data_IF_881581573274
#
_entry.id   IF_881581573274
#
_cell.length_a   1.000
_cell.length_b   1.000
_cell.length_c   1.000
_cell.angle_alpha   90.00
_cell.angle_beta   90.00
_cell.angle_gamma   90.00
#
_symmetry.space_group_name_H-M   'P 1'
#
loop_
_entity.id
_entity.type
_entity.pdbx_description
1 polymer ?
#
# COMPACT_ATOMS: atom_id res chain seq x y z
N UNK A 1 25.16 39.55 -12.43
CA UNK A 1 24.10 38.39 -12.47
C UNK A 1 25.48 37.64 -11.11
N UNK A 2 24.82 37.92 -9.51
CA UNK A 2 25.29 37.44 -8.51
C UNK A 2 25.17 36.10 -8.70
N UNK A 3 26.15 35.48 -8.54
CA UNK A 3 26.28 33.93 -8.27
C UNK A 3 26.03 33.49 -7.06
N UNK A 4 24.90 33.26 -6.68
CA UNK A 4 24.72 32.60 -5.09
C UNK A 4 25.18 31.21 -4.84
N UNK A 5 26.28 31.05 -4.11
CA UNK A 5 26.92 29.73 -4.11
C UNK A 5 26.09 29.52 -2.69
N UNK A 6 25.73 28.16 -2.27
CA UNK A 6 25.64 27.07 -1.51
C UNK A 6 26.46 25.98 -1.06
N UNK A 7 26.71 26.07 0.56
CA UNK A 7 27.98 25.07 1.21
C UNK A 7 26.86 23.96 1.78
N UNK A 8 26.60 22.84 1.91
CA UNK A 8 26.08 21.68 3.19
C UNK A 8 27.30 21.46 3.65
N UNK A 9 27.31 21.64 4.78
CA UNK A 9 28.07 20.80 5.59
C UNK A 9 28.09 19.44 6.35
N UNK A 10 28.26 18.07 6.43
CA UNK A 10 27.83 16.96 7.42
C UNK A 10 28.54 16.14 7.89
N UNK A 11 28.42 16.59 9.09
CA UNK A 11 29.52 15.99 10.37
C UNK A 11 28.78 14.87 11.00
N UNK A 12 29.34 14.28 11.24
CA UNK A 12 29.20 13.00 12.08
C UNK A 12 29.79 13.29 13.74
N UNK A 13 29.15 13.17 14.61
CA UNK A 13 29.85 13.28 16.36
C UNK A 13 31.30 13.32 16.61
N UNK A 14 32.14 13.91 15.26
CA UNK A 14 33.26 14.38 15.68
C UNK A 14 34.37 13.63 14.71
N UNK A 15 34.31 12.81 13.55
CA UNK A 15 35.41 12.23 13.36
C UNK A 15 35.48 12.58 11.55
N UNK A 16 34.34 13.04 10.47
CA UNK A 16 34.34 12.86 9.16
C UNK A 16 33.42 13.87 9.01
N UNK A 17 33.82 14.99 8.47
CA UNK A 17 32.96 15.75 7.63
C UNK A 17 32.69 15.66 5.64
N UNK A 18 31.14 15.98 5.76
CA UNK A 18 31.10 15.39 4.23
C UNK A 18 30.91 16.96 3.36
N UNK A 19 31.27 17.46 2.63
CA UNK A 19 30.88 19.10 2.09
C UNK A 19 30.75 18.72 0.36
N UNK A 20 29.46 19.55 0.40
CA UNK A 20 29.17 19.29 -1.04
C UNK A 20 28.43 21.35 -0.76
N UNK A 21 29.18 21.45 -2.67
CA UNK A 21 28.80 22.76 -2.91
C UNK A 21 27.97 22.67 -3.89
N UNK A 22 27.26 24.04 -3.85
CA UNK A 22 26.09 23.90 -5.17
C UNK A 22 25.86 25.68 -5.62
N UNK A 23 26.60 25.60 -6.95
CA UNK A 23 25.80 27.40 -7.44
C UNK A 23 24.51 27.60 -7.64
N UNK A 24 23.27 27.21 -7.14
CA UNK A 24 21.87 26.81 -7.42
C UNK A 24 21.55 26.81 -5.98
N UNK A 25 19.99 26.81 -5.85
CA UNK A 25 19.48 26.84 -4.75
C UNK A 25 19.07 25.70 -4.44
N UNK A 26 19.25 24.18 -5.37
CA UNK A 26 19.11 23.19 -5.18
C UNK A 26 20.45 22.88 -4.79
N UNK A 27 20.65 21.54 -3.74
CA UNK A 27 21.95 20.81 -4.23
C UNK A 27 21.51 19.39 -4.16
N UNK A 28 21.87 18.59 -5.47
CA UNK A 28 21.85 17.09 -5.76
C UNK A 28 23.33 16.46 -5.10
N UNK A 29 23.05 15.51 -4.41
CA UNK A 29 24.64 14.62 -3.82
C UNK A 29 24.36 14.15 -5.14
N UNK A 30 25.68 13.64 -5.02
CA UNK A 30 26.55 12.91 -6.48
C UNK A 30 26.35 11.43 -5.62
N UNK A 31 25.69 10.55 -6.54
CA UNK A 31 25.38 9.70 -5.75
C UNK A 31 26.22 8.74 -5.34
N UNK A 32 27.63 8.78 -5.55
CA UNK A 32 28.72 7.42 -4.99
C UNK A 32 29.01 7.93 -3.90
N UNK A 33 29.06 9.78 -3.89
CA UNK A 33 29.36 10.30 -2.29
C UNK A 33 28.31 9.54 -1.40
N UNK A 34 27.52 9.82 -1.74
CA UNK A 34 25.94 9.64 -1.11
C UNK A 34 26.24 8.35 -0.65
N UNK A 35 25.72 7.70 -1.76
CA UNK A 35 26.09 5.80 -1.04
C UNK A 35 27.25 5.43 0.32
N UNK A 36 28.26 6.25 -0.29
CA UNK A 36 29.34 6.11 0.86
C UNK A 36 29.27 6.19 2.05
N UNK A 37 28.46 7.82 1.91
CA UNK A 37 28.26 8.41 3.21
C UNK A 37 26.91 7.86 4.21
N UNK A 38 26.19 7.08 3.44
CA UNK A 38 25.05 6.16 4.15
C UNK A 38 25.61 4.83 4.53
N UNK A 39 26.60 4.86 3.80
CA UNK A 39 27.30 3.20 4.25
C UNK A 39 28.16 3.82 5.63
N UNK A 40 28.90 4.40 5.55
CA UNK A 40 29.54 5.09 6.56
C UNK A 40 29.07 5.33 7.82
N UNK A 41 27.83 5.40 7.72
CA UNK A 41 27.48 6.23 9.16
C UNK A 41 26.01 5.50 9.42
N UNK A 42 25.98 4.36 9.12
CA UNK A 42 24.63 3.54 9.70
C UNK A 42 25.01 3.54 10.81
N UNK A 43 23.76 3.60 11.83
CA UNK A 43 23.35 4.17 12.98
C UNK A 43 23.67 5.26 13.77
N UNK A 44 24.62 6.11 12.94
CA UNK A 44 24.85 7.03 13.77
C UNK A 44 23.49 8.33 13.04
N UNK A 45 23.99 9.79 13.72
CA UNK A 45 23.58 10.49 14.10
C UNK A 45 24.72 11.95 12.83
N UNK A 46 23.78 12.23 11.74
CA UNK A 46 24.50 13.45 11.11
C UNK A 46 24.12 14.78 11.52
N UNK A 47 25.51 15.71 12.06
CA UNK A 47 24.29 17.09 12.19
C UNK A 47 25.44 17.70 10.65
N UNK A 48 23.35 18.89 10.09
CA UNK A 48 23.79 19.41 8.84
C UNK A 48 23.68 20.59 8.94
N UNK A 49 24.98 21.35 8.42
CA UNK A 49 25.14 22.92 8.33
C UNK A 49 24.90 23.54 7.22
N UNK A 50 23.95 24.01 6.45
CA UNK A 50 23.58 25.00 4.85
C UNK A 50 23.87 26.41 5.35
N UNK A 51 25.30 26.58 4.70
CA UNK A 51 25.66 27.99 4.18
C UNK A 51 25.39 28.55 2.96
N UNK A 52 24.59 29.69 2.80
CA UNK A 52 24.49 30.59 1.42
C UNK A 52 25.55 31.52 1.52
N UNK A 53 26.39 31.21 0.45
CA UNK A 53 27.14 32.62 0.04
C UNK A 53 26.01 33.87 -0.90
N UNK A 54 26.10 34.82 -0.13
CA UNK A 54 25.38 36.39 -1.28
C UNK A 54 26.48 36.62 -1.23
N UNK A 55 26.39 37.52 -2.08
CA UNK A 55 28.05 38.89 -2.24
C UNK A 55 29.11 38.53 -1.68
N UNK A 56 29.32 39.27 -0.53
CA UNK A 56 29.94 38.81 0.67
C UNK A 56 29.93 38.61 2.02
N UNK A 57 28.93 38.06 2.06
CA UNK A 57 28.47 37.55 3.14
C UNK A 57 27.88 35.78 3.09
N UNK A 58 28.52 35.40 4.51
CA UNK A 58 28.14 33.77 4.64
C UNK A 58 26.90 33.96 5.60
N UNK A 59 26.10 33.18 5.00
CA UNK A 59 24.46 33.00 6.21
C UNK A 59 24.55 31.78 6.47
N UNK A 60 24.74 31.04 7.74
CA UNK A 60 24.33 30.27 8.23
C UNK A 60 23.17 30.00 8.94
N UNK A 61 22.39 28.96 8.21
CA UNK A 61 20.97 28.39 8.58
C UNK A 61 20.90 27.84 10.15
N UNK A 62 19.86 26.86 10.34
CA UNK A 62 20.00 26.75 11.52
C UNK A 62 20.05 24.96 11.41
N UNK A 63 21.30 25.01 12.26
CA UNK A 63 21.70 23.35 11.84
C UNK A 63 20.26 22.15 12.24
N UNK A 64 20.03 20.99 11.54
CA UNK A 64 19.04 19.92 11.61
C UNK A 64 20.03 18.78 11.61
N UNK A 65 19.51 17.79 12.39
CA UNK A 65 20.14 16.18 12.16
C UNK A 65 19.28 15.46 11.25
N UNK A 66 19.97 14.56 10.98
CA UNK A 66 19.68 13.10 10.07
C UNK A 66 20.34 11.76 10.65
N UNK A 67 19.00 11.23 11.09
CA UNK A 67 19.66 9.79 11.51
C UNK A 67 19.68 8.84 10.68
N UNK A 68 21.05 8.06 9.97
CA UNK A 68 20.83 7.12 9.33
C UNK A 68 20.38 5.81 9.64
N UNK A 69 19.51 5.35 9.66
CA UNK A 69 18.92 3.84 10.08
C UNK A 69 19.83 2.81 9.36
N UNK A 70 20.14 2.13 10.21
CA UNK A 70 21.29 0.38 10.16
C UNK A 70 20.12 -0.40 9.42
N UNK A 71 19.25 -0.13 8.81
CA UNK A 71 18.45 -1.59 7.99
C UNK A 71 17.52 -0.70 6.55
N UNK A 72 17.86 -1.48 6.07
CA UNK A 72 17.72 -1.15 4.75
C UNK A 72 16.41 -0.82 4.27
N UNK A 73 16.14 0.13 3.06
CA UNK A 73 14.52 -0.41 2.81
C UNK A 73 14.50 -0.84 1.34
N UNK A 74 13.24 -1.89 1.25
CA UNK A 74 13.00 -2.06 -0.24
C UNK A 74 13.63 -1.11 -1.49
N UNK A 75 13.88 -1.79 -2.57
CA UNK A 75 14.73 -0.66 -3.68
C UNK A 75 13.65 0.13 -4.37
N UNK A 76 12.23 -0.43 -4.75
CA UNK A 76 10.65 0.23 -5.80
C UNK A 76 9.67 0.37 -4.64
N UNK A 77 9.18 1.38 -4.74
CA UNK A 77 7.88 1.46 -4.57
C UNK A 77 6.85 1.67 -5.73
N UNK A 78 5.75 0.98 -5.69
CA UNK A 78 4.56 0.64 -6.27
C UNK A 78 4.02 1.87 -5.81
N UNK A 79 2.68 2.14 -7.27
CA UNK A 79 1.46 3.68 -6.13
C UNK A 79 0.58 3.49 -7.58
N UNK A 80 0.02 3.51 -7.67
CA UNK A 80 -1.64 4.25 -8.30
C UNK A 80 -1.46 5.96 -8.24
N UNK A 81 -1.16 6.71 -9.19
CA UNK A 81 -1.65 8.25 -9.22
C UNK A 81 -3.19 8.02 -9.58
N UNK A 82 -4.30 8.74 -8.92
CA UNK A 82 -5.31 9.34 -9.33
C UNK A 82 -5.95 9.97 -8.82
N UNK A 83 -6.68 10.48 -9.34
CA UNK A 83 -7.55 11.85 -9.64
C UNK A 83 -8.34 11.80 -7.86
N UNK A 84 -8.13 12.91 -6.99
CA UNK A 84 -9.21 13.05 -5.44
C UNK A 84 -10.85 12.42 -5.62
N UNK A 85 -10.92 12.39 -6.58
CA UNK A 85 -12.69 12.62 -7.36
C UNK A 85 -12.84 11.34 -7.94
N UNK A 86 -13.17 10.26 -7.55
CA UNK A 86 -13.62 8.68 -8.39
C UNK A 86 -13.99 8.77 -9.65
N UNK A 87 -14.29 10.44 -9.88
CA UNK A 87 -15.36 10.85 -11.00
C UNK A 87 -14.53 10.58 -12.53
N UNK A 88 -13.05 10.67 -12.37
CA UNK A 88 -12.05 10.78 -13.42
C UNK A 88 -10.81 9.41 -13.15
N UNK A 89 -11.62 8.41 -12.74
CA UNK A 89 -11.02 7.38 -12.63
C UNK A 89 -10.52 6.78 -14.20
N UNK A 90 -10.91 7.56 -15.13
CA UNK A 90 -10.15 7.29 -16.44
C UNK A 90 -9.27 7.84 -16.76
N UNK A 91 -8.26 8.67 -15.61
CA UNK A 91 -6.76 8.78 -15.32
C UNK A 91 -6.04 8.55 -14.90
N UNK A 92 -6.28 7.53 -14.61
CA UNK A 92 -5.66 6.53 -13.22
C UNK A 92 -4.19 5.82 -14.10
N UNK A 93 -3.03 6.10 -13.28
CA UNK A 93 -1.64 5.41 -13.42
C UNK A 93 -0.98 4.47 -12.70
N UNK A 94 -0.24 3.45 -13.12
CA UNK A 94 0.23 2.82 -12.11
C UNK A 94 1.93 2.57 -12.17
N UNK A 95 2.68 3.12 -11.35
CA UNK A 95 3.60 3.48 -10.91
C UNK A 95 4.65 2.73 -10.37
N UNK A 96 5.73 2.21 -10.71
CA UNK A 96 6.87 1.96 -10.39
C UNK A 96 8.30 2.97 -10.13
N UNK A 97 8.74 3.20 -9.03
CA UNK A 97 9.64 4.37 -8.62
C UNK A 97 10.48 3.46 -7.73
N UNK A 98 11.92 4.13 -8.19
CA UNK A 98 13.41 3.45 -7.46
C UNK A 98 13.66 4.23 -6.42
N UNK A 99 14.16 3.90 -5.24
CA UNK A 99 14.03 4.68 -4.06
C UNK A 99 14.89 4.85 -3.78
N UNK A 100 16.67 4.44 -5.16
CA UNK A 100 18.10 4.50 -4.78
C UNK A 100 18.06 5.46 -5.88
N UNK A 101 17.22 6.48 -6.62
CA UNK A 101 17.19 7.52 -7.69
C UNK A 101 15.66 8.18 -7.46
N UNK A 102 15.90 9.15 -8.53
CA UNK A 102 14.27 9.85 -8.67
C UNK A 102 13.39 8.94 -10.15
N UNK A 103 14.10 7.67 -10.67
CA UNK A 103 13.63 6.97 -11.50
C UNK A 103 12.37 6.33 -11.63
N UNK A 104 11.04 6.93 -12.40
CA UNK A 104 10.22 6.20 -12.07
C UNK A 104 8.98 5.86 -13.37
N UNK A 105 8.64 4.66 -13.80
CA UNK A 105 8.41 4.01 -14.27
C UNK A 105 6.77 3.52 -14.53
N UNK A 106 6.42 4.14 -15.68
CA UNK A 106 5.04 3.78 -15.95
C UNK A 106 5.02 2.12 -16.45
N UNK A 107 3.64 1.42 -15.22
CA UNK A 107 3.54 0.03 -15.46
C UNK A 107 2.18 0.23 -16.24
N UNK A 108 1.38 1.40 -15.75
CA UNK A 108 0.06 0.65 -16.63
C UNK A 108 -0.79 2.03 -16.12
N UNK A 109 -1.64 2.35 -17.14
CA UNK A 109 -2.76 3.53 -17.51
C UNK A 109 -4.22 3.03 -17.92
N UNK A 110 -4.89 4.20 -18.15
CA UNK A 110 -6.11 3.40 -18.99
C UNK A 110 -6.17 3.46 -20.03
N UNK A 111 -4.67 4.08 -20.68
CA UNK A 111 -5.00 3.89 -22.13
C UNK A 111 -4.36 2.48 -22.88
N UNK A 112 -4.10 1.77 -21.92
CA UNK A 112 -3.75 0.39 -22.22
C UNK A 112 -4.86 -0.42 -21.90
N UNK A 113 -6.07 -0.04 -21.41
CA UNK A 113 -7.03 -0.75 -21.22
C UNK A 113 -8.63 -0.15 -21.89
N UNK A 114 -8.36 0.29 -23.41
CA UNK A 114 -9.68 0.74 -23.66
C UNK A 114 -10.28 2.15 -22.70
N UNK A 115 -9.35 3.04 -22.14
CA UNK A 115 -10.21 3.76 -21.02
C UNK A 115 -10.77 3.19 -19.88
N UNK A 116 -10.59 1.73 -19.62
CA UNK A 116 -11.04 1.05 -18.63
C UNK A 116 -10.66 1.40 -17.07
N UNK A 117 -11.15 1.17 -16.36
CA UNK A 117 -10.17 1.26 -15.09
C UNK A 117 -9.20 0.26 -14.87
N UNK A 118 -8.21 0.16 -13.68
CA UNK A 118 -6.84 -0.38 -13.77
C UNK A 118 -6.95 -0.34 -12.14
N UNK A 119 -7.35 -1.43 -11.62
CA UNK A 119 -7.54 -1.53 -10.31
C UNK A 119 -6.79 -2.30 -9.14
N UNK A 120 -6.79 -2.38 -7.96
CA UNK A 120 -5.98 -3.34 -7.43
C UNK A 120 -5.33 -4.48 -8.01
N UNK A 121 -3.90 -3.79 -8.02
CA UNK A 121 -2.66 -4.41 -7.91
C UNK A 121 -2.54 -4.61 -6.66
N UNK A 122 -1.40 -5.52 -6.99
CA UNK A 122 -0.90 -6.49 -5.66
C UNK A 122 0.11 -7.29 -5.94
N UNK A 123 1.04 -7.02 -5.33
CA UNK A 123 2.07 -8.09 -5.25
C UNK A 123 2.99 -8.69 -3.83
N UNK A 124 3.19 -10.13 -4.06
CA UNK A 124 3.56 -11.21 -3.01
C UNK A 124 4.84 -10.57 -2.36
N UNK A 125 5.68 -9.93 -3.11
CA UNK A 125 7.06 -9.08 -2.11
C UNK A 125 7.95 -10.34 -2.23
N UNK A 126 7.83 -11.36 -3.06
CA UNK A 126 8.95 -12.36 -2.75
C UNK A 126 9.69 -12.03 -3.70
N UNK A 127 11.35 -12.48 -3.80
CA UNK A 127 12.24 -12.13 -4.85
C UNK A 127 12.03 -12.44 -6.28
N UNK A 128 10.99 -12.77 -6.53
CA UNK A 128 10.32 -13.06 -7.95
C UNK A 128 9.09 -12.87 -7.88
N UNK A 129 8.66 -11.49 -7.60
CA UNK A 129 7.28 -11.31 -7.44
C UNK A 129 6.48 -11.48 -8.38
N UNK A 130 4.80 -12.34 -7.65
CA UNK A 130 3.96 -12.39 -8.39
C UNK A 130 3.05 -11.38 -7.91
N UNK A 131 2.45 -10.90 -9.19
CA UNK A 131 1.81 -9.85 -9.58
C UNK A 131 0.20 -9.75 -9.39
N UNK A 132 -0.86 -9.52 -9.18
CA UNK A 132 -2.12 -9.45 -9.48
C UNK A 132 -2.28 -7.90 -9.66
N UNK A 133 -3.18 -7.97 -11.32
CA UNK A 133 -3.65 -6.43 -11.64
C UNK A 133 -5.48 -6.60 -12.11
N UNK A 134 -6.17 -6.27 -11.21
CA UNK A 134 -6.89 -6.18 -12.02
C UNK A 134 -7.89 -4.98 -13.18
N UNK A 135 -8.29 -5.57 -14.28
CA UNK A 135 -8.65 -4.49 -15.27
C UNK A 135 -9.93 -4.71 -15.93
N UNK A 136 -10.86 -3.67 -15.53
CA UNK A 136 -12.43 -3.37 -15.71
C UNK A 136 -12.74 -3.23 -17.61
N UNK A 137 -13.55 -3.22 -17.98
CA UNK A 137 -13.95 -3.04 -19.29
C UNK A 137 -14.63 -3.97 -19.90
N UNK A 138 -14.42 -3.83 -22.21
CA UNK A 138 -15.08 -5.06 -22.62
C UNK A 138 -14.68 -6.26 -22.60
N UNK A 139 -12.62 -6.10 -22.39
CA UNK A 139 -11.67 -6.91 -22.93
C UNK A 139 -11.39 -7.43 -21.00
N UNK A 140 -12.06 -7.05 -19.96
CA UNK A 140 -11.62 -6.98 -18.90
C UNK A 140 -11.64 -8.46 -18.22
N UNK A 141 -10.56 -8.17 -17.41
CA UNK A 141 -9.63 -9.95 -16.50
C UNK A 141 -9.05 -9.10 -15.54
N UNK A 142 -8.11 -10.33 -15.15
CA UNK A 142 -6.83 -9.85 -14.48
C UNK A 142 -5.95 -10.55 -14.99
N UNK A 143 -4.88 -9.73 -14.88
CA UNK A 143 -3.33 -10.27 -15.25
C UNK A 143 -2.93 -10.57 -14.33
N UNK A 144 -2.55 -11.64 -14.06
CA UNK A 144 -1.81 -12.23 -13.43
C UNK A 144 -0.14 -12.47 -14.14
N UNK A 145 0.86 -12.24 -13.15
CA UNK A 145 2.25 -12.35 -13.33
C UNK A 145 3.37 -13.10 -12.28
N UNK A 146 3.80 -13.90 -13.35
CA UNK A 146 4.31 -14.59 -12.35
C UNK A 146 5.64 -15.48 -13.40
N UNK A 147 7.12 -15.06 -12.65
CA UNK A 147 7.83 -15.75 -13.52
C UNK A 147 7.95 -15.11 -14.63
N UNK A 148 7.81 -13.37 -14.80
CA UNK A 148 7.97 -13.04 -16.01
C UNK A 148 6.83 -12.95 -16.97
N UNK A 149 6.16 -14.32 -16.80
CA UNK A 149 5.13 -14.76 -17.45
C UNK A 149 3.71 -13.92 -17.57
N UNK A 150 3.04 -12.88 -18.33
CA UNK A 150 1.46 -12.66 -18.01
C UNK A 150 1.09 -13.48 -18.36
N UNK A 151 -0.45 -13.83 -17.65
CA UNK A 151 -1.53 -14.72 -17.86
C UNK A 151 -3.12 -13.57 -17.94
N UNK A 152 -3.64 -13.47 -18.43
CA UNK A 152 -5.26 -12.94 -18.12
C UNK A 152 -6.12 -14.27 -18.00
N UNK A 153 -6.56 -13.73 -16.68
CA UNK A 153 -7.36 -15.11 -16.18
C UNK A 153 -8.70 -14.61 -16.09
N UNK A 154 -9.73 -14.85 -15.80
CA UNK A 154 -11.52 -14.62 -15.82
C UNK A 154 -11.11 -15.20 -14.04
N UNK A 155 -11.73 -14.84 -12.93
CA UNK A 155 -11.67 -14.85 -11.36
C UNK A 155 -13.19 -15.34 -11.35
N UNK A 156 -13.95 -14.72 -12.06
CA UNK A 156 -15.36 -15.26 -11.76
C UNK A 156 -16.36 -16.18 -12.34
N UNK A 157 -16.90 -16.67 -11.36
CA UNK A 157 -17.33 -18.24 -11.88
C UNK A 157 -18.77 -18.09 -11.41
N UNK A 158 -19.45 -19.45 -12.24
CA UNK A 158 -20.88 -18.98 -11.91
C UNK A 158 -21.48 -19.37 -10.41
N UNK A 159 -20.60 -19.72 -9.87
CA UNK A 159 -21.07 -19.03 -8.29
C UNK A 159 -20.20 -18.04 -7.61
N UNK A 160 -19.01 -17.77 -7.96
CA UNK A 160 -18.33 -16.39 -7.03
C UNK A 160 -18.70 -15.36 -8.31
N UNK A 161 -18.68 -14.18 -7.65
CA UNK A 161 -18.07 -12.64 -8.31
C UNK A 161 -16.53 -13.04 -8.53
N UNK A 162 -16.16 -11.94 -9.69
CA UNK A 162 -14.69 -11.44 -9.90
C UNK A 162 -13.83 -10.80 -8.62
N UNK A 163 -12.75 -11.54 -8.55
CA UNK A 163 -11.88 -11.55 -7.15
C UNK A 163 -11.40 -9.01 -7.52
N UNK A 164 -11.26 -8.88 -6.50
CA UNK A 164 -11.02 -7.20 -6.33
C UNK A 164 -9.97 -7.45 -5.60
N UNK A 165 -9.68 -6.75 -3.95
CA UNK A 165 -8.86 -6.61 -3.25
C UNK A 165 -8.46 -7.90 -2.61
N UNK A 166 -7.58 -8.17 -1.94
CA UNK A 166 -6.81 -9.20 -1.36
C UNK A 166 -4.88 -9.32 -1.65
N UNK A 167 -4.44 -10.05 -1.13
CA UNK A 167 -3.29 -10.66 -1.54
C UNK A 167 -2.59 -11.86 -1.57
N UNK A 168 -1.55 -12.23 -2.04
CA UNK A 168 -0.95 -12.87 -2.75
C UNK A 168 -0.09 -14.16 -1.72
N UNK A 169 -0.44 -15.59 -1.55
CA UNK A 169 0.76 -15.82 -0.97
C UNK A 169 2.06 -15.83 -0.97
N UNK A 170 2.95 -15.78 0.02
CA UNK A 170 4.78 -15.35 -0.17
C UNK A 170 4.94 -16.54 -1.55
N UNK A 171 4.52 -18.03 -1.63
CA UNK A 171 5.21 -18.59 -2.20
C UNK A 171 4.62 -18.88 -4.19
N UNK A 172 3.16 -17.41 -4.12
CA UNK A 172 2.29 -16.71 -5.04
C UNK A 172 1.71 -18.21 -6.06
N UNK A 173 1.80 -19.04 -5.45
CA UNK A 173 0.50 -20.29 -5.69
C UNK A 173 -1.11 -19.93 -5.17
N UNK A 174 -1.39 -19.59 -3.90
CA UNK A 174 -2.63 -19.00 -3.83
C UNK A 174 -2.63 -17.34 -3.56
N UNK A 175 -4.20 -16.95 -4.05
CA UNK A 175 -4.58 -16.01 -3.72
C UNK A 175 -5.78 -15.83 -2.99
N UNK A 176 -6.23 -14.55 -1.82
CA UNK A 176 -6.90 -14.56 -1.18
C UNK A 176 -8.03 -13.41 -1.42
N UNK A 177 -8.76 -13.26 -1.85
CA UNK A 177 -9.59 -12.24 -2.83
C UNK A 177 -10.97 -12.08 -2.37
N UNK A 178 -11.11 -10.55 -1.90
CA UNK A 178 -12.54 -10.33 -1.81
C UNK A 178 -13.35 -10.14 -3.17
N UNK A 179 -14.70 -10.43 -3.06
CA UNK A 179 -15.57 -10.43 -4.47
C UNK A 179 -16.60 -9.30 -3.56
N UNK A 180 -16.63 -8.12 -4.48
CA UNK A 180 -17.73 -7.21 -4.03
C UNK A 180 -17.95 -5.87 -5.23
N UNK A 181 -19.33 -5.75 -4.26
CA UNK A 181 -19.91 -4.58 -5.23
C UNK A 181 -20.03 -3.40 -4.51
N UNK A 182 -19.63 -2.48 -4.99
CA UNK A 182 -19.21 -1.13 -4.78
C UNK A 182 -20.08 0.07 -5.21
N UNK A 183 -20.61 0.72 -4.09
CA UNK A 183 -21.63 2.27 -4.41
C UNK A 183 -20.63 2.87 -3.50
N UNK A 184 -20.21 4.20 -4.85
CA UNK A 184 -20.05 5.40 -4.40
C UNK A 184 -20.96 6.29 -3.93
N UNK A 185 -20.98 6.87 -3.06
CA UNK A 185 -21.92 8.19 -2.43
C UNK A 185 -21.48 9.55 -2.56
N UNK A 186 -22.36 10.63 -2.69
CA UNK A 186 -21.73 11.73 -3.48
C UNK A 186 -22.54 12.79 -2.31
N UNK A 187 -21.14 13.33 -1.45
CA UNK A 187 -22.76 14.12 -0.65
C UNK A 187 -22.43 15.28 -0.90
N UNK A 188 -23.40 16.67 -1.59
CA UNK A 188 -23.38 18.00 -1.61
C UNK A 188 -23.04 18.96 -0.46
N UNK A 189 -23.19 18.44 0.62
CA UNK A 189 -23.26 18.83 1.71
C UNK A 189 -22.07 19.11 2.83
N UNK A 190 -21.14 17.97 2.39
CA UNK A 190 -19.93 17.59 3.61
C UNK A 190 -18.71 18.15 2.95
N UNK A 191 -17.79 17.97 3.65
CA UNK A 191 -16.61 18.56 3.59
C UNK A 191 -15.96 17.26 2.94
N UNK A 192 -16.19 15.97 3.51
CA UNK A 192 -15.96 14.69 2.68
C UNK A 192 -17.11 14.55 1.76
N UNK A 193 -16.63 14.88 0.87
CA UNK A 193 -17.69 14.57 -0.69
C UNK A 193 -17.89 13.42 -1.29
N UNK A 194 -17.12 12.81 -0.99
CA UNK A 194 -16.96 11.09 -1.47
C UNK A 194 -16.79 10.41 -0.10
N UNK A 195 -18.20 8.84 0.04
CA UNK A 195 -17.54 8.18 0.34
C UNK A 195 -18.20 7.06 -0.33
N UNK A 196 -17.44 5.95 0.05
CA UNK A 196 -17.05 4.38 -0.86
C UNK A 196 -17.48 3.19 0.18
N UNK A 197 -18.31 2.21 -0.21
CA UNK A 197 -18.64 1.27 0.61
C UNK A 197 -19.17 -0.10 -0.14
N UNK A 198 -18.68 -1.69 0.33
CA UNK A 198 -19.40 -2.31 -0.07
C UNK A 198 -20.78 -2.34 -0.17
N UNK A 199 -21.77 -2.90 -1.02
CA UNK A 199 -22.82 -3.33 -1.06
C UNK A 199 -22.90 -4.78 -0.59
N UNK A 200 -22.39 -5.54 -0.97
CA UNK A 200 -21.95 -7.12 -0.26
C UNK A 200 -20.65 -7.49 -0.74
N UNK A 201 -20.18 -8.08 0.22
CA UNK A 201 -19.00 -8.27 0.26
C UNK A 201 -18.68 -9.93 1.08
N UNK A 202 -18.12 -10.64 0.50
CA UNK A 202 -17.41 -11.98 -0.03
C UNK A 202 -15.71 -12.46 0.25
N UNK A 203 -15.71 -13.40 0.78
CA UNK A 203 -13.79 -13.79 0.28
C UNK A 203 -13.98 -15.12 -0.48
N UNK A 204 -13.20 -15.07 -1.26
CA UNK A 204 -12.82 -15.89 -1.90
C UNK A 204 -10.89 -16.77 -2.43
N UNK A 205 -10.91 -17.94 -2.15
CA UNK A 205 -9.38 -17.97 -2.37
C UNK A 205 -9.06 -18.81 -4.12
N UNK A 206 -8.20 -18.29 -3.84
CA UNK A 206 -7.85 -18.59 -5.88
C UNK A 206 -6.63 -20.19 -5.68
N UNK A 207 -6.52 -21.12 -6.05
CA UNK A 207 -5.23 -21.61 -6.33
C UNK A 207 -4.98 -21.46 -8.00
N UNK A 208 -3.81 -20.41 -8.17
CA UNK A 208 -3.37 -20.07 -9.53
C UNK A 208 -2.37 -21.56 -10.25
N UNK A 209 -2.20 -22.01 -9.11
CA UNK A 209 -1.41 -23.64 -9.87
C UNK A 209 -3.03 -24.90 -10.52
N UNK A 210 -3.84 -24.63 -10.30
CA UNK A 210 -4.66 -25.37 -10.17
C UNK A 210 -6.35 -24.88 -11.24
N UNK A 211 -5.82 -23.48 -11.44
CA UNK A 211 -6.55 -22.68 -11.95
C UNK A 211 -8.31 -22.71 -11.26
N UNK A 212 -8.14 -23.11 -10.20
CA UNK A 212 -9.88 -23.00 -9.47
C UNK A 212 -9.56 -21.86 -8.15
N UNK A 213 -11.36 -21.16 -8.10
CA UNK A 213 -11.70 -20.66 -7.21
C UNK A 213 -12.29 -21.64 -6.52
N UNK A 214 -12.38 -21.17 -4.77
CA UNK A 214 -12.92 -21.40 -4.17
C UNK A 214 -13.72 -20.69 -2.65
N UNK A 215 -15.16 -21.31 -2.60
CA UNK A 215 -15.33 -20.22 -1.54
C UNK A 215 -15.13 -21.19 -0.28
N UNK A 216 -15.99 -20.41 1.49
CA UNK A 216 -15.93 -20.93 2.18
C UNK A 216 -17.25 -20.64 3.20
N UNK A 217 -18.25 -21.08 3.53
CA UNK A 217 -19.53 -20.50 4.32
C UNK A 217 -19.40 -19.83 5.36
N UNK A 218 -18.03 -19.42 5.77
CA UNK A 218 -17.61 -19.11 7.27
C UNK A 218 -17.14 -17.61 6.71
N UNK A 219 -16.32 -17.44 5.71
CA UNK A 219 -16.28 -16.24 5.16
C UNK A 219 -16.61 -15.82 3.35
N UNK A 220 -17.83 -16.51 3.11
CA UNK A 220 -18.74 -16.42 2.05
C UNK A 220 -20.22 -16.16 2.65
N UNK A 221 -20.94 -15.26 2.54
CA UNK A 221 -22.91 -15.47 2.87
C UNK A 221 -23.67 -14.37 3.43
N UNK A 222 -24.68 -14.16 3.39
CA UNK A 222 -25.55 -13.66 3.61
C UNK A 222 -25.88 -12.94 4.86
N UNK A 223 -25.18 -13.40 6.01
CA UNK A 223 -25.62 -12.55 7.47
C UNK A 223 -24.32 -11.61 7.35
N UNK A 224 -23.35 -11.68 7.22
CA UNK A 224 -21.98 -10.71 7.11
C UNK A 224 -21.33 -10.32 5.64
N UNK A 225 -20.69 -9.13 5.74
CA UNK A 225 -19.75 -8.60 5.40
C UNK A 225 -18.32 -9.06 5.55
N UNK A 226 -17.18 -9.78 4.38
CA UNK A 226 -15.94 -9.96 4.56
C UNK A 226 -15.14 -9.28 3.65
N UNK A 227 -14.26 -8.46 4.06
CA UNK A 227 -13.11 -7.73 3.23
C UNK A 227 -11.40 -7.59 3.40
N UNK A 228 -11.19 -7.19 2.83
CA UNK A 228 -9.97 -6.99 2.80
C UNK A 228 -8.88 -8.03 3.48
N UNK A 229 -8.70 -9.51 2.91
CA UNK A 229 -7.96 -10.16 3.67
C UNK A 229 -6.64 -9.90 3.44
N UNK A 230 -5.49 -10.84 4.31
CA UNK A 230 -4.23 -10.99 4.11
C UNK A 230 -3.78 -12.15 4.91
N UNK A 231 -2.54 -12.79 3.87
CA UNK A 231 -2.04 -14.03 4.52
C UNK A 231 -1.50 -13.57 5.64
N UNK A 232 -0.74 -14.62 6.73
CA UNK A 232 0.00 -14.11 8.19
C UNK A 232 1.12 -14.95 6.74
N UNK A 233 2.39 -14.45 7.82
CA UNK A 233 4.14 -14.45 7.40
C UNK A 233 3.65 -16.23 6.99
N UNK A 234 3.19 -16.27 7.65
CA UNK A 234 3.66 -18.62 7.39
C UNK A 234 2.85 -18.90 6.52
N UNK A 235 1.65 -18.14 6.19
CA UNK A 235 0.56 -18.57 5.28
C UNK A 235 0.05 -19.42 6.33
N UNK A 236 -0.73 -19.80 7.33
CA UNK A 236 -0.83 -20.57 8.02
C UNK A 236 -2.66 -19.89 8.50
N UNK A 237 -2.58 -18.49 8.23
CA UNK A 237 -3.78 -17.77 8.56
C UNK A 237 -4.12 -16.74 8.18
N UNK A 238 -5.11 -16.62 7.98
CA UNK A 238 -5.80 -15.29 6.75
C UNK A 238 -6.22 -14.65 7.87
N UNK A 239 -5.98 -13.11 7.76
CA UNK A 239 -6.44 -12.29 8.57
C UNK A 239 -7.78 -11.71 7.57
N UNK A 240 -8.77 -11.34 7.95
CA UNK A 240 -9.62 -10.19 7.37
C UNK A 240 -10.74 -9.39 8.25
N UNK A 241 -11.38 -7.92 7.04
CA UNK A 241 -12.43 -7.46 7.98
C UNK A 241 -13.71 -7.95 8.13
N UNK A 242 -14.41 -8.35 8.81
CA UNK A 242 -15.45 -8.88 9.00
C UNK A 242 -17.05 -7.71 9.73
N UNK A 243 -18.13 -7.30 8.94
CA UNK A 243 -18.93 -7.08 9.50
C UNK A 243 -20.62 -7.36 9.35
N UNK A 244 -21.40 -7.34 10.52
CA UNK A 244 -23.13 -7.67 9.92
C UNK A 244 -23.45 -7.07 8.69
N UNK A 245 -24.02 -7.91 7.94
CA UNK A 245 -24.58 -7.31 6.74
C UNK A 245 -25.64 -6.15 6.97
N UNK A 246 -25.49 -5.28 6.27
CA UNK A 246 -27.05 -3.98 6.11
C UNK A 246 -26.80 -3.61 4.96
N UNK A 247 -28.57 -3.85 5.05
CA UNK A 247 -29.15 -3.59 3.16
C UNK A 247 -29.03 -2.34 2.60
N UNK A 248 -29.10 -0.90 3.42
CA UNK A 248 -29.12 -0.13 3.02
C UNK A 248 -28.30 1.20 3.27
N UNK A 249 -28.14 2.16 2.31
CA UNK A 249 -27.26 2.76 2.32
C UNK A 249 -26.91 4.28 2.80
N UNK A 250 -28.09 4.68 3.20
CA UNK A 250 -28.01 5.75 4.21
C UNK A 250 -28.00 5.31 5.55
N UNK A 251 -27.63 3.63 5.91
CA UNK A 251 -27.14 3.06 7.00
C UNK A 251 -25.69 3.15 7.19
N UNK A 252 -24.77 3.01 5.95
CA UNK A 252 -23.13 3.13 5.77
C UNK A 252 -22.33 3.59 7.27
N UNK A 253 -22.68 5.00 8.18
CA UNK A 253 -22.22 5.28 9.55
C UNK A 253 -22.42 4.10 10.53
N UNK A 254 -23.81 3.14 10.29
CA UNK A 254 -23.43 1.78 11.34
C UNK A 254 -22.36 1.11 10.83
N UNK A 255 -22.00 0.93 9.23
CA UNK A 255 -20.99 -0.05 9.35
C UNK A 255 -19.73 -0.17 10.12
N UNK A 256 -19.21 -1.26 11.07
CA UNK A 256 -18.23 -1.42 11.52
C UNK A 256 -17.60 -2.63 11.57
N UNK A 257 -16.13 -2.99 11.19
CA UNK A 257 -15.66 -3.78 10.81
C UNK A 257 -14.94 -3.95 11.79
N UNK A 258 -14.77 -5.86 12.28
CA UNK A 258 -13.80 -6.44 13.53
C UNK A 258 -12.91 -6.95 12.86
N UNK A 259 -11.88 -7.03 12.85
CA UNK A 259 -10.42 -7.76 12.69
C UNK A 259 -10.60 -9.43 13.34
N UNK A 260 -11.05 -10.21 12.39
CA UNK A 260 -10.91 -11.90 12.44
C UNK A 260 -9.90 -12.84 11.62
N UNK A 261 -9.70 -13.56 11.84
CA UNK A 261 -8.88 -14.68 11.45
C UNK A 261 -9.53 -15.88 11.29
N UNK A 262 -8.75 -16.81 10.26
CA UNK A 262 -9.19 -18.24 9.79
C UNK A 262 -7.83 -19.24 9.53
N UNK A 263 -7.82 -20.30 10.52
CA UNK A 263 -7.30 -20.90 9.87
C UNK A 263 -7.00 -21.55 8.33
N UNK A 264 -5.52 -21.19 7.72
CA UNK A 264 -5.41 -21.87 6.03
C UNK A 264 -3.78 -23.00 6.55
N UNK A 265 -4.28 -23.92 5.32
CA UNK A 265 -3.42 -25.20 5.27
C UNK A 265 -2.62 -24.79 4.03
N UNK A 266 -1.32 -24.15 3.98
CA UNK A 266 -0.52 -23.82 2.46
C UNK A 266 -0.67 -25.04 1.25
N UNK A 267 -0.37 -26.06 1.77
CA UNK A 267 -0.42 -27.53 1.17
C UNK A 267 -1.15 -27.81 0.48
N UNK A 268 -2.38 -27.93 1.37
CA UNK A 268 -3.60 -28.34 0.78
C UNK A 268 -4.55 -27.33 -0.11
N UNK A 269 -4.53 -25.89 0.06
CA UNK A 269 -5.38 -24.96 0.13
C UNK A 269 -6.75 -25.24 0.95
N UNK A 270 -6.80 -25.57 1.72
CA UNK A 270 -7.72 -25.73 2.80
C UNK A 270 -7.96 -24.76 3.73
N UNK A 271 -9.32 -24.16 3.91
CA UNK A 271 -9.97 -23.34 4.88
C UNK A 271 -10.30 -24.30 6.06
N UNK A 272 -9.71 -23.69 7.17
CA UNK A 272 -10.43 -23.95 8.77
C UNK A 272 -11.68 -23.53 8.70
N UNK A 273 -12.68 -24.40 9.82
CA UNK A 273 -14.15 -24.81 10.29
C UNK A 273 -14.03 -23.70 10.98
N UNK A 274 -13.54 -22.44 11.66
CA UNK A 274 -13.66 -21.86 13.14
C UNK A 274 -13.03 -20.50 12.40
N UNK A 275 -13.65 -19.49 12.69
CA UNK A 275 -13.44 -17.92 12.41
C UNK A 275 -13.16 -17.58 14.26
N UNK A 276 -11.98 -16.61 14.29
CA UNK A 276 -11.30 -16.40 15.48
C UNK A 276 -11.93 -14.77 15.28
N UNK A 277 -12.31 -13.89 16.51
CA UNK A 277 -12.01 -13.12 16.47
C UNK A 277 -10.76 -12.18 16.90
N UNK A 278 -10.40 -11.43 16.32
CA UNK A 278 -8.57 -10.97 16.73
C UNK A 278 -8.89 -9.66 17.42
N UNK A 279 -10.00 -9.00 16.94
CA UNK A 279 -9.70 -7.32 17.69
C UNK A 279 -11.74 -6.90 17.04
N UNK A 280 -12.41 -6.91 18.02
CA UNK A 280 -13.55 -5.97 17.94
C UNK A 280 -13.53 -4.45 18.20
N UNK A 281 -13.13 -4.09 17.23
CA UNK A 281 -13.27 -2.41 16.83
C UNK A 281 -14.95 -1.87 17.37
N UNK A 282 -15.73 -2.31 16.39
CA UNK A 282 -16.92 -1.96 16.57
C UNK A 282 -17.51 -2.03 18.35
N UNK A 283 -16.60 -2.74 19.49
CA UNK A 283 -16.85 -2.16 20.61
C UNK A 283 -16.87 -0.98 21.40
N UNK A 284 -15.82 -0.46 20.60
CA UNK A 284 -15.41 0.91 20.87
C UNK A 284 -15.76 2.00 19.66
N UNK A 285 -16.70 1.41 18.94
CA UNK A 285 -17.35 2.71 18.10
C UNK A 285 -16.41 2.79 17.02
N UNK A 286 -15.59 1.87 16.51
CA UNK A 286 -14.60 1.87 15.69
C UNK A 286 -14.94 0.91 14.23
N UNK A 287 -14.30 0.96 13.36
CA UNK A 287 -14.34 0.26 12.35
C UNK A 287 -12.24 -0.09 11.76
N UNK A 288 -11.91 -1.31 11.26
CA UNK A 288 -10.90 -1.66 11.02
C UNK A 288 -11.16 -1.73 9.61
N UNK A 289 -10.16 -1.48 8.68
CA UNK A 289 -9.64 -1.95 7.43
C UNK A 289 -8.23 -2.39 7.01
N UNK A 290 -7.98 -2.61 5.97
CA UNK A 290 -6.65 -3.39 5.20
C UNK A 290 -5.71 -3.71 6.45
N UNK A 291 -5.93 -5.12 6.82
CA UNK A 291 -4.56 -5.90 7.65
C UNK A 291 -3.89 -6.04 6.81
N UNK A 292 -2.68 -6.34 7.55
CA UNK A 292 -0.98 -6.26 6.22
C UNK A 292 -0.36 -6.57 7.58
N UNK A 293 0.13 -8.13 7.38
CA UNK A 293 0.85 -8.82 8.63
C UNK A 293 2.42 -8.51 8.06
N UNK A 294 3.51 -8.02 8.76
CA UNK A 294 4.51 -8.07 8.93
C UNK A 294 4.90 -9.32 8.50
N UNK A 295 6.33 -9.30 7.38
CA UNK A 295 6.68 -10.39 6.69
C UNK A 295 7.71 -11.05 7.44
N UNK A 296 8.13 -10.66 8.99
CA UNK A 296 8.61 -11.27 9.99
C UNK A 296 7.60 -12.02 11.14
N UNK A 297 6.26 -12.11 10.58
CA UNK A 297 5.27 -12.21 11.57
C UNK A 297 4.86 -12.07 12.96
N UNK A 298 5.81 -11.03 12.87
CA UNK A 298 5.88 -10.27 14.77
C UNK A 298 4.33 -9.22 14.84
N UNK A 299 4.34 -8.80 13.76
CA UNK A 299 2.83 -7.36 13.46
C UNK A 299 1.97 -7.57 12.87
N UNK A 300 0.78 -7.31 12.86
CA UNK A 300 -0.48 -6.97 11.74
C UNK A 300 -0.62 -5.34 11.97
N UNK A 301 -0.39 -4.78 11.21
CA UNK A 301 -0.71 -3.23 11.32
C UNK A 301 -2.03 -2.86 9.97
N UNK A 302 -3.03 -2.17 10.59
CA UNK A 302 -4.09 -2.20 9.74
C UNK A 302 -4.48 -0.42 10.23
N UNK A 303 -5.80 -0.27 9.52
CA UNK A 303 -6.29 1.27 9.74
C UNK A 303 -7.46 1.12 10.39
N UNK A 304 -7.72 2.29 11.31
CA UNK A 304 -8.78 2.53 11.91
C UNK A 304 -10.06 3.49 11.79
N UNK A 305 -10.88 3.69 11.75
CA UNK A 305 -11.88 4.81 11.12
C UNK A 305 -12.59 4.74 12.23
N UNK A 306 -13.75 5.51 12.30
CA UNK A 306 -15.39 5.45 12.55
C UNK A 306 -16.25 5.14 12.33
N UNK A 307 -16.46 4.93 10.96
CA UNK A 307 -16.94 3.88 10.40
C UNK A 307 -16.36 3.48 9.61
N UNK A 308 -17.47 2.56 8.17
CA UNK A 308 -16.88 2.26 6.86
C UNK A 308 -15.77 1.14 6.80
N UNK A 309 -15.42 1.13 5.37
CA UNK A 309 -14.61 0.33 4.51
C UNK A 309 -13.33 1.00 4.00
N UNK A 310 -13.25 2.16 3.97
CA UNK A 310 -12.47 2.56 2.73
C UNK A 310 -11.89 3.99 3.79
N UNK A 311 -11.17 3.59 4.26
CA UNK A 311 -10.46 4.68 5.38
C UNK A 311 -9.87 5.80 4.60
N UNK A 312 -9.17 6.24 3.12
CA UNK A 312 -8.94 7.50 2.49
C UNK A 312 -10.40 8.30 2.62
N UNK A 313 -11.33 7.77 2.72
CA UNK A 313 -12.10 9.02 2.64
C UNK A 313 -12.60 9.41 4.22
N UNK A 314 -12.00 8.85 4.90
CA UNK A 314 -12.13 8.69 6.43
C UNK A 314 -11.19 9.90 6.65
N UNK A 315 -11.31 11.26 7.48
CA UNK A 315 -10.15 11.85 7.86
C UNK A 315 -9.95 11.51 9.43
N UNK A 316 -10.37 10.90 10.02
CA UNK A 316 -10.37 10.47 11.58
C UNK A 316 -9.44 8.83 11.41
N UNK A 317 -8.76 8.46 10.47
CA UNK A 317 -8.01 7.58 9.86
C UNK A 317 -7.26 7.61 10.29
N UNK A 318 -6.68 6.61 11.21
CA UNK A 318 -5.38 6.28 11.52
C UNK A 318 -4.90 4.64 11.99
N UNK A 319 -3.52 4.38 11.36
CA UNK A 319 -2.62 3.56 11.33
C UNK A 319 -2.51 2.83 13.16
N UNK A 320 -2.75 1.76 13.29
CA UNK A 320 -2.85 0.81 14.67
C UNK A 320 -1.67 -0.81 14.48
N UNK A 321 -1.35 -1.05 15.42
CA UNK A 321 -0.32 -1.77 14.72
C UNK A 321 -0.53 -3.05 16.02
N UNK A 322 -0.86 -4.52 16.11
CA UNK A 322 -1.28 -5.42 16.41
C UNK A 322 0.48 -6.47 17.08
N UNK A 323 0.48 -6.41 18.03
CA UNK A 323 1.80 -7.64 18.11
C UNK A 323 1.60 -8.66 18.37
N UNK A 324 0.96 -9.76 17.30
CA UNK A 324 0.85 -10.82 17.57
C UNK A 324 1.20 -11.92 18.44
N UNK A 325 1.98 -11.85 19.50
CA UNK A 325 2.82 -12.77 20.17
C UNK A 325 1.96 -12.25 21.57
N UNK A 326 1.46 -11.27 21.72
CA UNK A 326 1.04 -10.85 22.98
C UNK A 326 -0.24 -10.36 23.16
N UNK A 327 -0.83 -10.01 22.11
CA UNK A 327 -1.87 -9.48 21.66
C UNK A 327 -2.06 -8.29 21.66
N UNK A 328 -1.67 -7.65 21.88
CA UNK A 328 -1.66 -5.41 22.49
C UNK A 328 -2.04 -4.86 21.01
N UNK A 329 -2.31 -4.17 21.49
CA UNK A 329 -2.67 -2.98 19.92
C UNK A 329 -2.60 -1.93 20.65
N UNK A 330 -1.45 -1.38 19.82
CA UNK A 330 -1.14 0.34 19.57
C UNK A 330 -1.66 1.25 18.35
N UNK A 331 -2.18 2.07 19.00
CA UNK A 331 -2.56 3.06 18.11
C UNK A 331 -0.75 3.70 17.56
N UNK A 332 -0.68 4.22 16.33
CA UNK A 332 0.80 4.79 16.31
C UNK A 332 1.15 6.10 15.99
N UNK A 333 0.81 6.56 16.98
CA UNK A 333 1.02 8.01 17.82
C UNK A 333 1.74 9.08 17.33
N UNK A 334 3.12 8.42 16.96
CA UNK A 334 4.08 9.10 16.54
C UNK A 334 3.98 9.30 14.95
N UNK A 335 3.76 8.85 14.30
CA UNK A 335 3.03 7.95 12.69
C UNK A 335 1.89 8.76 12.24
N UNK A 336 0.74 8.73 13.23
CA UNK A 336 -0.23 9.30 12.99
C UNK A 336 -0.22 10.75 12.00
N UNK A 337 -0.91 10.96 11.12
CA UNK A 337 -0.87 12.67 11.11
C UNK A 337 -2.16 13.34 11.41
N UNK A 338 -2.91 14.53 11.14
CA UNK A 338 -3.71 14.87 10.94
C UNK A 338 -4.94 14.47 10.53
N UNK A 339 -4.98 13.68 9.30
CA UNK A 339 -5.80 13.61 8.54
C UNK A 339 -5.64 12.03 7.99
N UNK A 340 -6.55 11.46 7.10
CA UNK A 340 -6.41 9.80 6.91
C UNK A 340 -4.96 9.42 6.99
N UNK A 341 -4.36 8.56 7.83
CA UNK A 341 -3.41 7.71 7.19
C UNK A 341 -3.57 6.43 6.74
N UNK A 342 -3.68 6.18 5.66
CA UNK A 342 -4.18 4.22 5.14
C UNK A 342 -3.38 4.19 4.18
N UNK A 343 -4.09 2.89 3.32
CA UNK A 343 -3.52 1.96 2.12
C UNK A 343 -1.71 1.57 2.50
N UNK A 344 -1.58 0.83 3.47
CA UNK A 344 -0.02 0.68 4.08
C UNK A 344 0.38 -0.48 3.46
N UNK A 345 1.65 -0.46 3.32
CA UNK A 345 2.20 -1.46 3.26
C UNK A 345 3.86 -1.23 4.12
N UNK A 346 4.11 -3.24 4.07
CA UNK A 346 5.57 -3.47 4.86
C UNK A 346 6.45 -3.29 3.78
N UNK A 347 8.18 -3.17 4.27
CA UNK A 347 9.30 -3.50 3.70
C UNK A 347 9.18 -5.27 3.99
N UNK A 348 10.02 -5.92 2.70
CA UNK A 348 10.56 -7.17 2.74
C UNK A 348 11.00 -7.30 4.38
N UNK A 349 11.66 -6.24 4.91
CA UNK A 349 12.50 -6.96 6.64
C UNK A 349 11.86 -6.51 7.44
N UNK A 350 10.50 -6.66 7.32
CA UNK A 350 9.75 -5.96 8.72
C UNK A 350 10.36 -4.36 9.40
N UNK A 351 11.24 -3.80 8.52
CA UNK A 351 11.72 -2.67 9.52
C UNK A 351 11.00 -1.57 8.60
N UNK A 352 10.61 -1.27 7.87
CA UNK A 352 9.69 0.02 7.03
C UNK A 352 8.25 -0.08 6.82
N UNK A 353 7.63 0.97 6.74
CA UNK A 353 6.23 1.00 5.97
C UNK A 353 5.83 2.01 5.18
N UNK A 354 4.93 1.99 4.07
CA UNK A 354 5.01 2.81 3.51
C UNK A 354 3.37 3.06 3.49
N UNK A 355 3.00 4.31 3.77
CA UNK A 355 1.22 4.31 3.39
C UNK A 355 0.87 5.99 2.67
N UNK A 356 0.08 5.87 2.24
CA UNK A 356 -0.88 7.59 2.15
C UNK A 356 -1.09 7.97 2.79
N UNK A 357 -1.08 8.86 3.05
CA UNK A 357 -1.45 10.06 4.19
C UNK A 357 -1.70 11.27 3.03
N UNK A 358 -3.19 11.66 3.63
CA UNK A 358 -3.58 13.15 3.43
C UNK A 358 -3.30 14.46 4.78
N UNK A 359 -2.55 14.19 5.34
CA UNK A 359 -1.76 14.88 6.61
C UNK A 359 -1.21 16.52 5.92
N UNK A 360 -1.23 16.74 4.96
CA UNK A 360 -0.32 18.14 4.22
C UNK A 360 -1.81 19.23 3.66
N UNK A 361 -2.42 18.39 3.52
CA UNK A 361 -3.47 18.91 2.29
C UNK A 361 -5.28 18.79 2.63
N UNK A 362 -5.61 17.35 3.48
CA UNK A 362 -6.83 16.99 3.90
C UNK A 362 -6.93 16.80 2.04
N UNK A 363 -6.74 16.81 0.80
CA UNK A 363 -7.10 16.27 -0.30
C UNK A 363 -6.25 14.86 -0.91
N UNK A 364 -5.01 15.14 -0.99
CA UNK A 364 -4.36 14.37 -1.73
C UNK A 364 -3.57 13.75 -1.56
N UNK A 365 -3.97 12.02 -1.19
CA UNK A 365 -2.52 11.42 -0.71
C UNK A 365 -1.55 11.35 -0.99
N UNK A 366 -0.76 11.74 -0.13
CA UNK A 366 0.87 11.52 -0.57
C UNK A 366 1.49 10.13 0.40
N UNK A 367 2.53 9.70 -0.74
CA UNK A 367 3.53 8.46 0.21
C UNK A 367 4.42 8.76 1.36
N UNK A 368 4.05 8.53 2.18
CA UNK A 368 5.01 8.83 3.85
C UNK A 368 5.62 7.48 3.98
N UNK A 369 6.70 7.54 4.94
CA UNK A 369 7.18 6.48 5.27
C UNK A 369 7.09 6.48 6.81
N UNK A 370 7.58 5.67 7.20
CA UNK A 370 8.30 5.35 8.93
C UNK A 370 8.55 4.11 9.03
N UNK A 371 9.68 4.17 9.81
CA UNK A 371 10.71 3.14 10.59
C UNK A 371 10.13 2.43 11.76
N UNK A 372 10.71 1.01 11.50
CA UNK A 372 9.53 0.01 12.63
C UNK A 372 10.95 -0.32 13.20
N UNK A 373 10.89 -0.22 14.51
CA UNK A 373 12.20 -0.91 15.33
C UNK A 373 12.19 -2.27 15.53
N UNK A 374 13.53 -2.82 16.29
CA UNK A 374 12.97 -4.27 16.41
C UNK A 374 12.01 -4.67 17.90
N UNK A 375 12.12 -3.23 18.78
CA UNK A 375 10.99 -3.72 19.50
C UNK A 375 9.32 -2.81 19.62
N UNK A 376 9.21 -2.82 18.10
CA UNK A 376 7.84 -2.41 16.91
C UNK A 376 7.96 -0.69 17.53
N UNK A 377 8.44 -0.22 18.23
CA UNK A 377 8.66 1.48 17.98
C UNK A 377 8.33 1.77 16.65
N UNK A 378 7.78 2.93 16.65
CA UNK A 378 7.65 3.61 15.12
C UNK A 378 8.45 4.99 15.15
N UNK A 379 8.94 5.02 14.28
CA UNK A 379 9.32 6.64 14.38
C UNK A 379 8.16 7.68 13.49
N UNK A 380 8.48 8.94 13.17
CA UNK A 380 7.85 9.66 12.98
C UNK A 380 8.08 9.69 11.49
N UNK A 381 6.93 9.69 10.70
CA UNK A 381 6.48 9.61 9.07
C UNK A 381 7.06 10.74 8.61
N UNK A 382 8.22 10.33 7.68
CA UNK A 382 8.54 11.82 6.59
C UNK A 382 8.23 11.24 4.93
N UNK A 383 7.88 12.07 3.97
CA UNK A 383 7.16 12.28 2.85
C UNK A 383 8.29 11.45 1.72
N UNK A 384 7.75 11.09 1.20
CA UNK A 384 8.90 10.46 -0.09
C UNK A 384 9.21 11.87 -0.86
N UNK A 385 10.74 11.64 -0.99
CA UNK A 385 11.66 12.67 -1.58
C UNK A 385 11.72 12.66 -2.80
N UNK A 386 11.06 13.63 -3.62
CA UNK A 386 11.20 14.05 -4.72
C UNK A 386 12.36 14.88 -5.45
N UNK A 387 12.65 14.43 -6.77
CA UNK A 387 13.67 15.36 -6.90
C UNK A 387 13.51 16.98 -7.27
N UNK A 388 12.82 17.28 -7.70
CA UNK A 388 11.56 18.48 -7.46
C UNK A 388 11.05 18.42 -5.83
N UNK A 389 11.33 19.06 -5.23
CA UNK A 389 10.34 18.96 -3.69
C UNK A 389 9.48 19.97 -4.28
N UNK A 390 8.26 20.60 -5.32
CA UNK A 390 7.77 21.31 -5.31
C UNK A 390 7.15 20.73 -6.38
N UNK A 391 6.66 19.48 -6.86
CA UNK A 391 6.06 18.69 -7.52
C UNK A 391 4.49 18.23 -6.52
N UNK A 392 4.96 17.99 -5.34
CA UNK A 392 3.82 17.99 -4.44
C UNK A 392 2.91 19.12 -4.24
N UNK A 393 2.87 20.29 -4.85
CA UNK A 393 2.36 21.74 -4.65
C UNK A 393 1.79 21.59 -5.93
N UNK A 394 2.29 20.75 -6.88
CA UNK A 394 2.06 21.31 -8.11
C UNK A 394 1.25 20.30 -8.92
N UNK A 395 0.57 18.99 -8.47
CA UNK A 395 0.49 17.42 -8.60
C UNK A 395 -1.23 17.59 -8.00
N UNK A 396 -1.99 17.48 -8.74
CA UNK A 396 -3.54 17.23 -8.95
C UNK A 396 -4.03 15.74 -7.96
N UNK A 397 -2.88 15.05 -8.13
CA UNK A 397 -3.42 13.50 -8.17
C UNK A 397 -2.89 12.95 -6.71
N UNK A 398 -3.69 11.93 -6.43
CA UNK A 398 -3.03 11.52 -4.74
C UNK A 398 -2.37 10.13 -5.62
N UNK A 399 -1.31 9.71 -4.24
CA UNK A 399 -0.76 8.60 -4.16
C UNK A 399 -1.33 7.47 -3.45
N UNK A 400 -1.85 6.56 -4.24
CA UNK A 400 -2.63 5.73 -3.26
C UNK A 400 -2.26 4.05 -3.22
N UNK A 401 -2.20 3.19 -2.32
CA UNK A 401 -1.99 2.12 -2.33
C UNK A 401 -0.27 1.62 -2.38
N UNK A 402 0.66 2.71 -2.33
CA UNK A 402 2.04 2.31 -1.99
C UNK A 402 2.38 1.04 -1.61
N UNK A 403 2.87 0.30 -2.33
CA UNK A 403 3.60 -0.83 -1.69
C UNK A 403 5.18 -0.83 -2.17
N UNK A 404 5.94 -1.48 -1.03
CA UNK A 404 7.66 -1.92 -0.91
C UNK A 404 7.48 -3.31 -1.07
N UNK A 405 9.05 -3.39 -2.34
CA UNK A 405 9.11 -4.33 -2.83
C UNK A 405 10.72 -4.68 -3.16
N UNK A 406 11.68 -5.31 -3.27
CA UNK A 406 12.98 -5.36 -3.62
C UNK A 406 13.46 -5.40 -5.22
N UNK A 407 12.35 -6.34 -5.55
CA UNK A 407 12.54 -6.41 -7.33
C UNK A 407 11.56 -5.77 -8.49
N UNK A 408 12.00 -5.46 -9.05
CA UNK A 408 11.30 -4.35 -10.29
C UNK A 408 10.35 -5.41 -11.03
N UNK A 409 9.18 -5.16 -11.22
CA UNK A 409 8.34 -5.80 -12.20
C UNK A 409 8.86 -6.44 -13.41
N UNK A 410 8.56 -7.41 -14.18
CA UNK A 410 9.70 -7.52 -15.17
C UNK A 410 8.90 -7.41 -16.57
N UNK A 411 7.24 -6.57 -16.40
CA UNK A 411 6.45 -6.44 -17.53
C UNK A 411 6.57 -4.77 -17.46
N UNK A 412 6.18 -4.24 -18.64
CA UNK A 412 5.63 -2.96 -18.77
C UNK A 412 4.74 -2.67 -19.52
N UNK A 413 4.05 -1.31 -19.66
CA UNK A 413 2.78 -0.91 -20.10
C UNK A 413 2.20 -1.50 -21.55
N UNK A 414 3.25 -1.98 -22.58
CA UNK A 414 2.75 -2.88 -24.11
C UNK A 414 2.97 -3.85 -23.44
N UNK A 415 3.21 -4.89 -22.73
CA UNK A 415 3.02 -6.34 -22.25
C UNK A 415 1.60 -6.26 -21.93
N UNK A 416 1.66 -5.29 -20.71
CA UNK A 416 -0.01 -5.64 -20.35
C UNK A 416 -0.82 -5.06 -20.95
N UNK A 417 -0.85 -4.37 -22.12
CA UNK A 417 -1.80 -4.42 -23.35
C UNK A 417 -1.93 -4.87 -24.07
N UNK A 418 -1.05 -5.62 -24.61
CA UNK A 418 -0.90 -6.99 -25.28
C UNK A 418 -1.80 -8.04 -24.79
N UNK A 419 -1.67 -8.51 -23.08
CA UNK A 419 -2.26 -9.35 -22.60
C UNK A 419 -3.85 -8.99 -22.46
N UNK A 420 -3.66 -7.82 -21.78
CA UNK A 420 -5.57 -7.29 -21.89
C UNK A 420 -6.32 -7.45 -23.75
N UNK A 421 -6.03 -6.90 -24.44
CA UNK A 421 -6.43 -7.00 -25.76
C UNK A 421 -6.35 -8.75 -26.60
N UNK A 422 -5.31 -9.56 -25.65
CA UNK A 422 -5.13 -10.80 -26.08
C UNK A 422 -6.55 -11.96 -26.22
N UNK A 423 -6.52 -12.63 -26.73
CA UNK A 423 -8.10 -13.41 -26.91
C UNK A 423 -7.74 -14.64 -26.34
N UNK A 424 -6.69 -14.89 -25.93
CA UNK A 424 -6.77 -15.83 -24.83
C UNK A 424 -6.82 -15.57 -23.08
N UNK A 425 -7.85 -16.22 -22.22
CA UNK A 425 -8.64 -15.71 -20.91
C UNK A 425 -8.68 -17.50 -20.56
N UNK A 426 -7.90 -17.27 -19.52
CA UNK A 426 -8.31 -18.56 -18.93
C UNK A 426 -9.53 -18.57 -17.61
N UNK A 427 -10.33 -19.11 -17.56
CA UNK A 427 -11.37 -19.04 -17.04
C UNK A 427 -11.12 -20.35 -16.10
N UNK A 428 -10.97 -19.51 -14.48
CA UNK A 428 -10.72 -20.81 -13.30
C UNK A 428 -12.00 -20.89 -13.13
N UNK A 429 -12.06 -22.43 -12.60
CA UNK A 429 -13.26 -23.21 -12.25
C UNK A 429 -13.36 -23.01 -10.74
N UNK A 430 -15.08 -23.40 -10.39
CA UNK A 430 -14.96 -23.33 -9.16
C UNK A 430 -15.27 -24.65 -8.48
N UNK A 431 -14.16 -24.99 -7.38
CA UNK A 431 -14.10 -25.96 -6.43
C UNK A 431 -15.30 -25.82 -5.30
N UNK A 432 -15.94 -26.77 -5.60
CA UNK A 432 -16.97 -27.05 -4.24
C UNK A 432 -16.01 -27.66 -3.25
N UNK A 433 -16.25 -27.12 -1.75
CA UNK A 433 -15.64 -28.17 -0.52
C UNK A 433 -17.02 -28.73 -0.05
N UNK A 434 -16.48 -30.29 -0.83
CA UNK A 434 -17.19 -31.16 -0.17
C UNK A 434 -17.69 -31.36 1.86
N UNK A 435 -18.39 -30.94 2.11
CA UNK A 435 -18.91 -30.94 3.32
C UNK A 435 -18.33 -32.75 3.94
#
# INVERSE_FOLDING_TARGET
PYRRQRQMCIRDRGKKEYQFDSQSYRLQFPIKKWKKMLADEKGDTLSVSVYAHISQQKIHYKDFYWYISPDSIDRYLSYRLIEPAYEIWNMLQVCERNLENFDTRLLADNNITDHSCINCHTSNRAANPTTFMHMRGSKGGTIYSRDGQLRKINTKTDHTAGAVYGEISQDGRFGIFTTAEIIPILHSYRTERLEVFDKCSDLILIDFEQGTVTDNPGISGTEYQETFPCFSANNHTIYFCRAPYIPQPDSTRHMRYDLYSISFNPQTGQLGDSIHEVFRASSEGKSVSFPKCSPDGKYLLFSVSDYGTFPIWHPETDLWMLELSTGKIDKMEETNGRYSDSYHSWSSNSQWIAFASKRDDRVYGRPYFAHVSQDGSVSKAFLLPQENPEVYLNTFKSYNIPELYNTAETYDAHELQKAYFGKETENLRYKSIKK
#
